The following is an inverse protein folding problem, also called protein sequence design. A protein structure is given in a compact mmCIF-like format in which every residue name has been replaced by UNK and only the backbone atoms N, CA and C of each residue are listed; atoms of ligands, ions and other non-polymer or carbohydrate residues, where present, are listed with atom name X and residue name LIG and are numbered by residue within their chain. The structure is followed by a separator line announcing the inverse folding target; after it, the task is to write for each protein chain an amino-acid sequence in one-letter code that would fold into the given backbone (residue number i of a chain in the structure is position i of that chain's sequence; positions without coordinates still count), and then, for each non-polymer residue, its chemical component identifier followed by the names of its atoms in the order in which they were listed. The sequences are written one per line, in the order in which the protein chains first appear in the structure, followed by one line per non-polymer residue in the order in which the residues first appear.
data_IF_040501274589
#
_entry.id   IF_040501274589
#
_cell.length_a   1.000
_cell.length_b   1.000
_cell.length_c   1.000
_cell.angle_alpha   90.00
_cell.angle_beta   90.00
_cell.angle_gamma   90.00
#
_symmetry.space_group_name_H-M   'P 1'
#
loop_
_entity.id
_entity.type
_entity.pdbx_description
1 polymer ?
#
# COMPACT_ATOMS: atom_id res chain seq x y z
N UNK A 1 -51.63 0.71 -19.87
CA UNK A 1 -50.71 1.17 -18.24
C UNK A 1 -50.17 0.46 -17.68
N UNK A 2 -50.78 -0.81 -17.46
CA UNK A 2 -50.33 -2.03 -17.09
C UNK A 2 -48.67 -2.68 -16.88
N UNK A 3 -48.55 -2.61 -18.88
CA UNK A 3 -47.32 -3.31 -18.91
C UNK A 3 -46.09 -2.70 -18.65
N UNK A 4 -46.29 -0.94 -18.62
CA UNK A 4 -45.20 -0.41 -17.99
C UNK A 4 -44.89 -0.06 -16.70
N UNK A 5 -45.83 -0.79 -15.88
CA UNK A 5 -45.34 -0.69 -14.35
C UNK A 5 -44.45 -2.38 -14.32
N UNK A 6 -45.01 -3.52 -14.70
CA UNK A 6 -45.12 -4.60 -15.13
C UNK A 6 -43.23 -4.70 -15.20
N UNK A 7 -42.63 -3.71 -16.46
CA UNK A 7 -41.47 -3.40 -16.95
C UNK A 7 -40.90 -2.57 -15.73
N UNK A 8 -41.13 -1.73 -14.82
CA UNK A 8 -40.27 -1.04 -14.31
C UNK A 8 -40.25 -1.96 -12.62
N UNK A 9 -41.07 -2.48 -12.38
CA UNK A 9 -40.87 -3.67 -11.40
C UNK A 9 -39.73 -4.75 -11.28
N UNK A 10 -40.02 -4.83 -12.66
CA UNK A 10 -38.38 -6.12 -13.75
C UNK A 10 -37.65 -5.44 -13.82
N UNK A 11 -37.61 -4.38 -13.94
CA UNK A 11 -36.39 -3.52 -13.43
C UNK A 11 -36.10 -3.11 -12.43
N UNK A 12 -36.36 -2.67 -11.21
CA UNK A 12 -36.18 -2.38 -10.18
C UNK A 12 -35.88 -3.59 -9.39
N UNK A 13 -36.40 -5.10 -9.94
CA UNK A 13 -36.00 -6.20 -9.12
C UNK A 13 -34.60 -6.81 -9.86
N UNK A 14 -34.16 -6.25 -10.84
CA UNK A 14 -32.63 -6.38 -11.45
C UNK A 14 -31.92 -6.02 -10.70
N UNK A 15 -32.06 -4.71 -10.55
CA UNK A 15 -31.22 -3.63 -10.09
C UNK A 15 -30.78 -3.71 -8.23
N UNK A 16 -31.75 -4.07 -7.63
CA UNK A 16 -32.08 -4.49 -6.51
C UNK A 16 -30.50 -5.99 -6.64
N UNK A 17 -31.59 -7.04 -7.11
CA UNK A 17 -30.59 -8.40 -6.95
C UNK A 17 -29.35 -8.28 -7.82
N UNK A 18 -28.81 -7.56 -8.56
CA UNK A 18 -27.72 -6.95 -8.72
C UNK A 18 -26.70 -6.11 -7.89
N UNK A 19 -27.59 -5.35 -7.43
CA UNK A 19 -26.72 -4.65 -6.17
C UNK A 19 -26.28 -5.52 -4.98
N UNK A 20 -27.18 -6.59 -4.54
CA UNK A 20 -27.03 -7.43 -3.84
C UNK A 20 -26.29 -8.69 -3.97
N UNK A 21 -26.33 -8.91 -5.00
CA UNK A 21 -25.63 -10.15 -5.61
C UNK A 21 -24.28 -9.13 -6.76
N UNK A 22 -23.66 -8.29 -5.84
CA UNK A 22 -22.39 -7.26 -6.65
C UNK A 22 -21.47 -8.20 -6.89
N UNK A 23 -20.77 -8.75 -7.62
CA UNK A 23 -20.10 -9.63 -8.16
C UNK A 23 -18.31 -9.28 -8.06
N UNK A 24 -17.53 -10.07 -7.26
CA UNK A 24 -16.17 -9.61 -6.30
C UNK A 24 -15.58 -9.29 -7.15
N UNK A 25 -15.50 -9.64 -8.74
CA UNK A 25 -14.68 -8.57 -9.79
C UNK A 25 -14.82 -7.31 -10.31
N UNK A 26 -16.13 -6.68 -9.81
CA UNK A 26 -16.23 -4.88 -9.60
C UNK A 26 -15.42 -4.68 -8.56
N UNK A 27 -15.16 -5.14 -7.97
CA UNK A 27 -14.00 -4.38 -6.50
C UNK A 27 -12.46 -4.90 -7.41
N UNK A 28 -12.59 -5.57 -8.06
CA UNK A 28 -10.81 -5.98 -8.78
C UNK A 28 -10.51 -4.95 -9.93
N UNK A 29 -11.78 -4.53 -10.79
CA UNK A 29 -12.04 -3.23 -11.69
C UNK A 29 -11.48 -1.98 -11.20
N UNK A 30 -12.21 -1.75 -10.00
CA UNK A 30 -11.84 0.00 -9.46
C UNK A 30 -10.54 -0.01 -8.42
N UNK A 31 -10.15 -1.29 -8.16
CA UNK A 31 -8.52 -1.64 -7.02
C UNK A 31 -7.86 -1.24 -8.29
N UNK A 32 -8.16 -2.12 -9.81
CA UNK A 32 -6.93 -1.78 -10.95
C UNK A 32 -7.28 -0.31 -11.45
N UNK A 33 -8.47 0.12 -11.36
CA UNK A 33 -8.07 1.33 -12.09
C UNK A 33 -7.71 2.80 -11.09
N UNK A 34 -7.92 2.08 -9.49
CA UNK A 34 -7.42 3.54 -8.53
C UNK A 34 -6.04 3.67 -8.22
N UNK A 35 -5.32 2.08 -8.72
CA UNK A 35 -4.49 2.23 -8.29
C UNK A 35 -3.04 1.99 -10.01
N UNK A 36 -3.91 2.51 -10.69
CA UNK A 36 -3.11 2.74 -12.16
C UNK A 36 -2.28 1.73 -12.68
N UNK A 37 -3.33 0.22 -12.09
CA UNK A 37 -2.72 -0.93 -12.84
C UNK A 37 -1.92 -1.37 -11.96
N UNK A 38 -1.05 -0.93 -10.76
CA UNK A 38 -0.61 -1.21 -10.14
C UNK A 38 -0.74 -2.21 -8.48
N UNK A 39 -1.62 -2.34 -8.51
CA UNK A 39 -2.42 -3.10 -7.52
C UNK A 39 -4.07 -3.95 -8.22
N UNK A 40 -3.12 -5.32 -8.19
CA UNK A 40 -4.50 -5.71 -8.68
C UNK A 40 -5.25 -6.95 -7.99
N UNK A 41 -6.58 -7.19 -7.81
CA UNK A 41 -7.31 -8.43 -7.09
C UNK A 41 -7.39 -9.42 -8.54
N UNK A 42 -6.96 -10.48 -8.37
CA UNK A 42 -6.77 -11.56 -9.02
C UNK A 42 -7.59 -12.98 -8.72
N UNK A 43 -8.35 -13.53 -9.50
CA UNK A 43 -9.21 -14.88 -9.11
C UNK A 43 -10.14 -14.48 -8.01
N UNK A 44 -11.04 -13.03 -8.53
CA UNK A 44 -12.04 -12.65 -7.46
C UNK A 44 -13.08 -14.07 -7.03
N UNK A 45 -13.52 -14.46 -6.04
CA UNK A 45 -14.78 -14.92 -5.28
C UNK A 45 -15.46 -14.38 -4.58
N UNK A 46 -16.56 -14.91 -4.80
CA UNK A 46 -18.25 -14.00 -3.67
C UNK A 46 -18.44 -12.66 -4.37
N UNK A 47 -19.25 -11.93 -3.47
CA UNK A 47 -19.45 -10.34 -3.89
C UNK A 47 -18.84 -9.47 -3.41
N UNK A 48 -19.20 -8.31 -3.78
CA UNK A 48 -18.18 -6.86 -3.22
C UNK A 48 -18.94 -6.71 -1.61
N UNK A 49 -19.69 -7.64 -0.73
CA UNK A 49 -19.81 -7.18 0.10
C UNK A 49 -19.21 -8.62 1.05
N UNK A 50 -18.94 -9.77 0.71
CA UNK A 50 -18.19 -11.04 1.12
C UNK A 50 -17.30 -11.46 -0.03
N UNK A 51 -16.34 -11.29 0.08
CA UNK A 51 -15.35 -12.40 -1.05
C UNK A 51 -14.06 -12.42 -0.81
N UNK A 52 -12.88 -13.09 -1.64
CA UNK A 52 -11.51 -13.01 -1.64
C UNK A 52 -11.53 -13.08 -3.17
N UNK A 53 -9.71 -12.29 -2.91
CA UNK A 53 -8.97 -12.51 -3.83
C UNK A 53 -7.56 -12.78 -3.97
N UNK A 54 -6.38 -13.19 -4.71
CA UNK A 54 -5.66 -12.83 -4.56
C UNK A 54 -4.96 -11.65 -4.74
N UNK A 55 -3.54 -11.13 -4.28
CA UNK A 55 -3.39 -10.00 -4.41
C UNK A 55 -2.21 -9.53 -5.00
N UNK A 56 -2.03 -9.23 -6.13
CA UNK A 56 -1.05 -8.53 -7.33
C UNK A 56 -0.14 -7.75 -7.28
N UNK A 57 0.95 -7.18 -7.07
CA UNK A 57 1.67 -5.57 -7.17
C UNK A 57 2.34 -5.94 -8.46
N UNK A 58 2.21 -4.60 -9.31
CA UNK A 58 2.64 -4.79 -10.62
C UNK A 58 3.48 -3.63 -10.94
N UNK A 59 4.29 -3.15 -12.13
CA UNK A 59 4.68 -1.92 -12.79
C UNK A 59 4.11 -0.87 -12.62
N UNK A 60 2.05 -1.19 -12.91
CA UNK A 60 1.30 -0.30 -14.08
C UNK A 60 0.72 -1.13 -14.99
N UNK A 61 -0.01 -0.26 -15.69
CA UNK A 61 -0.11 -0.46 -17.33
C UNK A 61 0.39 -0.92 -17.78
N UNK A 62 0.60 -2.39 -19.17
CA UNK A 62 1.60 -2.36 -19.66
C UNK A 62 2.94 -2.89 -19.18
N UNK A 63 2.84 -2.88 -17.41
CA UNK A 63 4.28 -3.74 -17.16
C UNK A 63 3.99 -5.26 -16.99
N UNK A 64 4.91 -5.85 -17.82
CA UNK A 64 5.15 -7.81 -17.51
C UNK A 64 5.75 -7.74 -15.98
N UNK A 65 6.30 -7.21 -15.02
CA UNK A 65 6.88 -7.16 -14.07
C UNK A 65 5.21 -7.38 -12.62
N UNK A 66 4.78 -8.53 -11.87
CA UNK A 66 4.00 -8.82 -11.29
C UNK A 66 4.78 -9.80 -10.26
N UNK A 67 4.31 -9.60 -8.84
CA UNK A 67 4.53 -10.51 -7.83
C UNK A 67 3.19 -10.55 -6.70
N UNK A 68 3.27 -11.41 -6.87
CA UNK A 68 1.98 -12.49 -5.94
C UNK A 68 1.99 -12.60 -4.35
N UNK A 69 1.45 -11.59 -3.86
CA UNK A 69 1.66 -11.85 -2.26
C UNK A 69 0.83 -13.18 -1.65
N UNK A 70 1.76 -14.10 -0.83
CA UNK A 70 1.41 -15.47 -0.89
C UNK A 70 -0.30 -15.20 -0.02
N UNK A 71 -0.91 -16.24 -0.28
CA UNK A 71 -2.07 -16.46 0.88
C UNK A 71 -3.43 -15.21 -0.33
N UNK A 72 -4.65 -14.96 0.18
CA UNK A 72 -5.73 -14.00 -0.02
C UNK A 72 -6.05 -13.13 0.69
N UNK A 73 -6.74 -12.54 0.23
CA UNK A 73 -7.26 -10.78 0.86
C UNK A 73 -8.75 -11.38 1.17
N UNK A 74 -9.13 -11.39 2.20
CA UNK A 74 -10.68 -11.49 2.30
C UNK A 74 -11.00 -10.49 2.47
N UNK A 75 -12.75 -10.16 2.30
CA UNK A 75 -13.13 -8.81 2.77
C UNK A 75 -14.73 -9.06 2.97
N UNK A 76 -15.10 -8.52 3.83
CA UNK A 76 -16.74 -8.66 4.80
C UNK A 76 -16.86 -7.11 4.62
N UNK A 77 -18.10 -6.62 3.99
CA UNK A 77 -18.68 -5.45 4.05
C UNK A 77 -19.81 -5.26 5.03
N UNK A 78 -19.98 -4.99 5.99
CA UNK A 78 -21.24 -5.14 7.07
C UNK A 78 -22.06 -3.65 7.50
N UNK A 79 -23.14 -3.22 7.40
CA UNK A 79 -23.89 -2.91 7.62
C UNK A 79 -24.90 -2.15 9.21
N UNK A 80 -24.80 -3.42 9.64
CA UNK A 80 -25.52 -3.55 10.95
C UNK A 80 -25.53 -3.04 11.87
N UNK A 81 -24.43 -2.92 12.52
CA UNK A 81 -24.06 -1.64 13.30
C UNK A 81 -22.99 -0.48 12.95
N UNK A 82 -23.21 0.39 11.88
CA UNK A 82 -22.64 1.14 11.29
C UNK A 82 -21.63 0.52 9.83
N UNK A 83 -22.14 1.20 8.64
CA UNK A 83 -20.88 0.66 7.72
C UNK A 83 -19.46 0.48 8.54
N UNK A 84 -18.89 -0.94 8.43
CA UNK A 84 -17.65 -1.36 9.17
C UNK A 84 -17.52 -2.37 7.48
N UNK A 85 -16.16 -2.14 6.84
CA UNK A 85 -14.93 -2.73 6.30
C UNK A 85 -14.07 -3.91 6.79
N UNK A 86 -14.24 -5.30 6.48
CA UNK A 86 -13.12 -5.75 7.63
C UNK A 86 -12.29 -6.71 6.51
N UNK A 87 -11.33 -6.45 6.88
CA UNK A 87 -10.02 -7.02 5.55
C UNK A 87 -9.45 -8.32 6.28
N UNK A 88 -8.45 -9.16 6.00
CA UNK A 88 -8.30 -9.97 6.41
C UNK A 88 -6.86 -10.90 5.37
N UNK A 89 -5.77 -10.67 5.85
CA UNK A 89 -4.87 -10.86 4.16
C UNK A 89 -4.14 -12.66 4.74
N UNK A 90 -4.64 -13.87 4.80
CA UNK A 90 -3.95 -15.04 5.06
C UNK A 90 -2.78 -15.16 5.81
N UNK A 91 -1.58 -14.26 4.90
CA UNK A 91 0.01 -14.51 4.84
C UNK A 91 0.46 -13.49 6.18
N UNK A 92 -0.05 -12.42 6.22
CA UNK A 92 0.10 -11.15 6.55
C UNK A 92 -0.50 -9.78 7.71
N UNK A 93 -1.61 -10.29 7.69
CA UNK A 93 -2.34 -9.30 8.55
C UNK A 93 -2.34 -10.30 10.38
N UNK A 94 -2.07 -9.59 11.04
CA UNK A 94 -2.22 -9.35 12.22
C UNK A 94 -3.65 -10.12 12.98
N UNK A 95 -4.66 -9.91 12.48
CA UNK A 95 -6.04 -10.54 12.36
C UNK A 95 -6.98 -9.56 11.39
N UNK A 96 -8.18 -9.85 11.74
CA UNK A 96 -8.96 -8.82 10.90
C UNK A 96 -8.87 -7.91 11.37
N UNK A 97 -9.15 -6.79 10.12
CA UNK A 97 -8.67 -5.38 9.90
C UNK A 97 -9.98 -4.92 9.77
N UNK A 98 -10.37 -4.01 11.15
CA UNK A 98 -11.66 -3.61 11.20
C UNK A 98 -11.35 -2.42 11.26
N UNK A 99 -12.39 -1.67 9.58
CA UNK A 99 -12.05 -0.26 9.41
C UNK A 99 -13.64 0.22 9.04
N UNK A 100 -13.75 0.91 9.92
CA UNK A 100 -14.84 1.70 10.02
C UNK A 100 -14.70 2.64 8.99
N UNK A 101 -15.98 2.86 8.21
CA UNK A 101 -16.36 3.53 7.40
C UNK A 101 -17.69 4.77 8.46
N UNK A 102 -17.61 6.14 7.97
CA UNK A 102 -17.97 7.30 8.08
C UNK A 102 -18.66 8.05 7.27
N UNK A 103 -19.63 7.86 6.50
CA UNK A 103 -20.19 8.32 5.26
C UNK A 103 -20.92 9.58 5.97
N UNK A 104 -20.60 10.76 5.15
CA UNK A 104 -21.67 11.92 5.61
C UNK A 104 -21.59 12.79 4.15
N UNK A 105 -22.42 13.86 4.21
CA UNK A 105 -23.01 14.73 2.64
C UNK A 105 -21.46 15.08 2.48
N UNK A 106 -21.47 14.92 0.96
CA UNK A 106 -20.08 14.32 -0.01
C UNK A 106 -19.12 14.08 0.36
N UNK A 107 -19.30 13.43 1.75
CA UNK A 107 -17.77 12.90 2.49
C UNK A 107 -17.80 11.74 2.75
N UNK A 108 -16.47 10.87 2.95
CA UNK A 108 -16.25 9.35 3.08
C UNK A 108 -15.02 9.30 4.22
N UNK A 109 -15.34 9.27 5.44
CA UNK A 109 -13.91 9.00 6.48
C UNK A 109 -13.78 7.56 6.44
N UNK A 110 -12.67 7.00 6.22
CA UNK A 110 -12.33 5.30 7.00
C UNK A 110 -11.25 5.73 7.96
N UNK A 111 -11.37 4.88 8.82
CA UNK A 111 -10.32 4.87 10.02
C UNK A 111 -9.83 3.07 10.04
N UNK A 112 -8.56 3.97 9.87
CA UNK A 112 -7.31 2.97 10.15
C UNK A 112 -7.85 2.15 12.07
N UNK A 113 -7.62 0.70 12.16
CA UNK A 113 -7.45 0.14 13.83
C UNK A 113 -6.14 0.59 14.12
N UNK A 114 -6.73 0.88 15.56
CA UNK A 114 -6.00 1.93 16.77
C UNK A 114 -5.16 0.19 17.10
N UNK A 115 -3.97 -0.80 16.92
CA UNK A 115 -3.73 -1.36 18.20
C UNK A 115 -2.40 -1.26 18.22
N UNK A 116 -1.80 -2.07 19.55
CA UNK A 116 -0.61 -2.32 19.14
C UNK A 116 0.78 -3.06 18.47
N UNK A 117 1.08 -2.84 17.77
CA UNK A 117 1.91 -3.69 16.62
C UNK A 117 1.70 -3.18 15.20
N UNK A 118 2.13 -3.92 14.25
CA UNK A 118 1.87 -3.86 12.82
C UNK A 118 0.59 -4.41 12.38
N UNK A 119 -0.22 -3.17 11.69
CA UNK A 119 -1.57 -3.72 10.94
C UNK A 119 -1.47 -4.29 10.19
N UNK A 120 0.12 -4.92 9.31
CA UNK A 120 0.66 -5.61 8.16
C UNK A 120 1.97 -5.71 8.21
N UNK A 121 2.02 -7.63 8.02
CA UNK A 121 3.59 -7.61 8.22
C UNK A 121 3.60 -8.60 6.83
N UNK A 122 4.24 -7.46 5.49
CA UNK A 122 4.58 -8.05 4.01
C UNK A 122 5.93 -8.63 3.90
N UNK A 123 6.20 -9.70 2.99
CA UNK A 123 7.66 -10.04 2.94
C UNK A 123 7.73 -8.41 1.58
N UNK A 124 9.55 -8.12 1.67
CA UNK A 124 10.16 -6.77 0.97
C UNK A 124 9.73 -7.17 -0.55
N UNK A 125 10.08 -8.71 -0.76
CA UNK A 125 10.34 -9.42 -1.86
C UNK A 125 8.79 -8.96 -2.95
N UNK A 126 8.05 -8.79 -2.58
CA UNK A 126 6.72 -8.22 -2.61
C UNK A 126 6.45 -6.92 -3.70
N UNK A 127 7.81 -6.40 -3.29
CA UNK A 127 7.68 -4.99 -3.96
C UNK A 127 8.44 -5.03 -5.25
N UNK A 128 9.30 -6.43 -5.58
CA UNK A 128 9.89 -6.69 -7.30
C UNK A 128 8.76 -6.44 -8.39
N UNK A 129 7.53 -6.56 -7.56
CA UNK A 129 6.27 -6.40 -8.82
C UNK A 129 6.24 -5.07 -9.47
N UNK A 130 6.34 -3.97 -8.83
CA UNK A 130 6.87 -2.70 -9.14
C UNK A 130 7.33 -2.17 -10.30
N UNK A 131 8.38 -3.44 -10.54
CA UNK A 131 9.30 -3.21 -11.66
C UNK A 131 10.52 -2.67 -11.42
N UNK A 132 11.52 -1.77 -11.98
CA UNK A 132 12.18 -0.67 -11.94
C UNK A 132 11.92 0.68 -11.42
N UNK A 133 13.09 0.68 -10.32
CA UNK A 133 14.17 0.24 -9.55
C UNK A 133 14.45 -1.54 -8.49
N UNK A 134 12.77 -1.54 -8.02
CA UNK A 134 12.26 -2.68 -7.30
C UNK A 134 13.22 -4.15 -7.66
N UNK A 135 13.04 -4.90 -8.99
CA UNK A 135 12.94 -5.53 -9.35
C UNK A 135 14.54 -5.87 -9.68
N UNK A 136 15.43 -4.82 -9.96
CA UNK A 136 16.81 -4.55 -9.78
C UNK A 136 17.26 -4.82 -8.22
N UNK A 137 16.64 -4.50 -7.51
CA UNK A 137 17.23 -3.98 -6.37
C UNK A 137 17.00 -5.63 -5.26
N UNK A 138 16.22 -6.38 -5.68
CA UNK A 138 15.08 -7.73 -5.15
C UNK A 138 15.46 -7.73 -3.78
N UNK A 139 14.87 -6.35 -3.29
CA UNK A 139 14.37 -6.65 -1.60
C UNK A 139 14.10 -7.85 -0.87
N UNK A 140 15.39 -7.88 0.21
CA UNK A 140 14.75 -9.18 0.74
C UNK A 140 13.93 -8.42 2.40
N UNK A 141 13.57 -9.38 3.29
CA UNK A 141 13.34 -8.70 4.43
C UNK A 141 11.94 -9.02 4.63
N UNK A 142 11.36 -7.72 5.97
CA UNK A 142 9.93 -8.00 6.27
C UNK A 142 9.47 -6.66 6.52
N UNK A 143 8.61 -6.22 5.62
CA UNK A 143 7.76 -4.61 5.84
C UNK A 143 6.76 -4.75 6.95
N UNK A 144 7.16 -3.63 7.92
CA UNK A 144 5.46 -3.84 8.89
C UNK A 144 5.17 -2.36 8.75
N UNK A 145 3.73 -2.52 8.86
CA UNK A 145 2.92 -1.34 8.42
C UNK A 145 1.99 -1.42 10.14
N UNK A 146 2.16 0.04 10.07
CA UNK A 146 1.58 0.57 11.92
C UNK A 146 1.18 2.07 10.93
N UNK A 147 -0.48 2.25 12.06
CA UNK A 147 -0.85 3.23 11.82
C UNK A 147 -1.20 4.39 13.24
N UNK A 148 -0.82 5.25 13.49
CA UNK A 148 -1.41 6.02 14.77
C UNK A 148 -2.43 7.52 14.48
N UNK A 149 -3.86 7.13 14.59
CA UNK A 149 -4.75 7.72 14.80
C UNK A 149 -5.14 8.22 13.37
N UNK A 150 -4.18 7.15 12.49
CA UNK A 150 -4.43 7.42 10.99
C UNK A 150 -5.87 6.85 10.29
N UNK A 151 -6.63 8.11 9.41
CA UNK A 151 -7.75 8.42 8.75
C UNK A 151 -7.63 8.86 7.18
N UNK A 152 -8.13 8.13 6.41
CA UNK A 152 -8.41 8.71 4.74
C UNK A 152 -9.66 9.33 4.52
N UNK A 153 -10.18 10.71 4.60
CA UNK A 153 -11.15 11.41 4.18
C UNK A 153 -11.05 11.77 2.45
N UNK A 154 -11.98 10.69 1.91
CA UNK A 154 -12.50 10.94 0.72
C UNK A 154 -13.74 12.41 0.63
N UNK A 155 -13.51 13.41 0.44
CA UNK A 155 -14.33 14.96 -0.20
C UNK A 155 -13.66 15.72 -1.41
N UNK A 156 -14.52 15.96 -2.42
CA UNK A 156 -14.44 16.71 -3.38
C UNK A 156 -13.55 16.30 -4.62
N UNK A 157 -13.63 14.98 -4.26
CA UNK A 157 -13.07 14.26 -5.87
C UNK A 157 -11.62 13.52 -5.18
N UNK A 158 -11.11 14.06 -4.03
CA UNK A 158 -9.58 13.77 -3.58
C UNK A 158 -9.51 12.88 -2.42
N UNK A 159 -8.75 12.23 -2.00
CA UNK A 159 -8.48 11.92 -0.83
C UNK A 159 -7.81 12.58 -0.12
N UNK A 160 -7.95 12.31 1.27
CA UNK A 160 -6.86 13.11 2.11
C UNK A 160 -6.54 12.57 3.45
N UNK A 161 -5.52 11.88 3.39
CA UNK A 161 -4.91 11.26 4.98
C UNK A 161 -4.94 12.32 5.84
N UNK A 162 -4.71 11.74 7.05
CA UNK A 162 -4.68 12.01 8.38
C UNK A 162 -3.98 11.26 9.55
N UNK A 163 -3.48 11.94 9.75
CA UNK A 163 -2.60 10.91 11.28
C UNK A 163 -1.23 10.55 11.04
N UNK A 164 -0.90 9.51 11.44
CA UNK A 164 0.49 8.99 11.24
C UNK A 164 0.30 7.78 10.58
N UNK A 165 1.16 7.37 9.46
CA UNK A 165 1.69 6.02 9.05
C UNK A 165 3.06 5.29 9.61
N UNK A 166 3.28 4.41 9.37
CA UNK A 166 4.82 4.25 10.31
C UNK A 166 5.11 2.95 9.11
N UNK A 167 6.29 2.73 8.03
CA UNK A 167 6.42 1.92 7.23
C UNK A 167 7.87 1.42 7.53
N UNK A 168 8.03 -0.16 8.63
CA UNK A 168 9.57 -0.08 8.97
C UNK A 168 9.84 -1.35 7.93
N UNK A 169 10.94 -1.54 7.63
CA UNK A 169 11.60 -2.61 6.62
C UNK A 169 12.68 -2.87 7.41
N UNK A 170 12.04 -4.57 8.54
CA UNK A 170 13.59 -5.01 8.79
C UNK A 170 14.08 -6.46 8.03
N UNK A 171 14.93 -6.30 8.16
CA UNK A 171 17.14 -7.22 7.90
C UNK A 171 16.54 -7.09 5.89
N UNK A 172 16.37 -5.73 5.98
CA UNK A 172 16.53 -5.56 4.47
C UNK A 172 17.39 -6.21 3.77
N UNK A 173 17.83 -6.61 2.45
CA UNK A 173 18.76 -7.44 1.46
C UNK A 173 18.24 -6.89 0.10
N UNK A 174 19.92 -7.16 -0.50
CA UNK A 174 19.66 -6.67 -1.73
C UNK A 174 20.25 -7.32 -2.80
N UNK A 175 20.07 -8.27 -3.96
CA UNK A 175 21.19 -9.40 -4.26
C UNK A 175 22.34 -8.29 -5.42
N UNK A 176 22.71 -6.75 -5.07
CA UNK A 176 23.52 -5.80 -5.42
C UNK A 176 24.14 -6.05 -4.63
N UNK A 177 24.18 -6.60 -2.96
CA UNK A 177 25.36 -6.44 -1.86
C UNK A 177 25.74 -7.81 -1.58
N UNK A 178 26.71 -8.37 -1.30
CA UNK A 178 27.54 -9.29 -0.23
C UNK A 178 26.97 -9.79 0.99
N UNK A 179 25.91 -8.54 1.57
CA UNK A 179 25.71 -8.77 2.76
C UNK A 179 24.30 -9.66 3.19
N UNK A 180 24.26 -10.35 4.02
CA UNK A 180 23.26 -11.27 4.05
C UNK A 180 22.06 -10.06 4.73
N UNK A 181 22.12 -8.79 5.27
CA UNK A 181 21.79 -7.94 5.73
C UNK A 181 21.82 -6.52 5.65
N UNK A 182 21.89 -5.81 5.35
CA UNK A 182 21.71 -4.16 5.12
C UNK A 182 21.91 -3.25 5.80
N UNK A 183 20.60 -4.04 6.56
CA UNK A 183 19.97 -3.27 7.96
C UNK A 183 18.29 -2.97 7.95
N UNK A 184 18.22 -2.22 8.90
CA UNK A 184 16.46 -2.14 9.11
C UNK A 184 16.07 -0.64 9.37
N UNK A 185 14.95 -0.66 8.20
CA UNK A 185 14.71 1.31 8.19
C UNK A 185 13.19 1.61 9.06
N UNK A 186 12.58 2.85 8.80
CA UNK A 186 11.94 3.72 9.21
C UNK A 186 11.56 4.69 8.40
N UNK A 187 10.04 4.08 7.49
CA UNK A 187 9.85 5.94 6.83
C UNK A 187 8.40 5.95 7.86
N UNK A 188 8.46 7.23 8.10
CA UNK A 188 7.20 8.07 8.84
C UNK A 188 6.55 8.91 7.97
N UNK A 189 5.10 8.43 7.77
CA UNK A 189 4.45 9.69 6.91
C UNK A 189 3.63 10.12 7.67
N UNK A 190 3.77 11.55 8.02
CA UNK A 190 2.82 12.65 9.06
C UNK A 190 1.87 12.98 7.88
N UNK A 191 0.49 13.07 8.05
CA UNK A 191 -0.58 13.56 7.33
C UNK A 191 -1.49 14.20 8.06
N UNK A 192 -0.94 16.04 8.46
CA UNK A 192 -1.91 16.94 8.75
C UNK A 192 -3.19 17.24 7.64
N UNK A 193 -4.32 17.72 8.50
CA UNK A 193 -5.47 17.86 7.11
C UNK A 193 -5.25 19.09 6.81
N UNK A 194 -5.47 19.07 5.12
CA UNK A 194 -5.55 19.67 4.05
C UNK A 194 -4.19 19.95 4.00
N UNK A 195 -3.43 19.73 4.79
CA UNK A 195 -1.56 19.94 4.20
C UNK A 195 -0.84 18.51 3.50
N UNK A 196 0.13 19.13 3.20
CA UNK A 196 1.30 17.82 2.59
C UNK A 196 1.29 16.66 3.43
N UNK A 197 1.66 15.89 2.84
CA UNK A 197 2.04 14.49 3.59
C UNK A 197 3.78 14.78 4.03
N UNK A 198 4.24 14.31 4.97
CA UNK A 198 5.74 14.83 5.07
C UNK A 198 6.06 12.85 5.38
N UNK A 199 7.28 13.09 4.71
CA UNK A 199 7.86 12.21 4.51
C UNK A 199 9.26 12.32 5.86
N UNK A 200 9.67 10.90 6.37
CA UNK A 200 11.04 11.05 7.20
C UNK A 200 11.51 9.48 7.12
N UNK A 201 12.56 9.43 6.66
CA UNK A 201 13.27 8.41 6.54
C UNK A 201 14.55 8.14 7.24
N UNK A 202 14.27 6.97 8.20
CA UNK A 202 15.55 7.10 8.67
C UNK A 202 16.04 5.43 9.03
N UNK A 203 17.69 5.07 9.65
CA UNK A 203 18.14 4.08 9.70
C UNK A 203 17.64 3.60 11.17
N UNK A 204 17.34 2.39 11.96
CA UNK A 204 17.63 1.73 12.92
C UNK A 204 18.82 1.34 12.68
N UNK A 205 18.95 0.76 12.06
CA UNK A 205 20.67 -0.33 12.47
C UNK A 205 20.69 -1.06 10.59
N UNK A 206 22.02 -1.38 10.76
CA UNK A 206 22.81 -2.25 9.24
C UNK A 206 24.06 -1.10 9.20
N UNK A 207 25.00 -2.16 8.09
CA UNK A 207 25.45 -1.32 7.54
C UNK A 207 25.45 -0.56 6.64
N UNK A 208 24.21 -0.36 5.72
CA UNK A 208 23.67 0.99 4.73
C UNK A 208 23.15 1.99 5.68
N UNK A 209 23.37 3.36 5.66
CA UNK A 209 23.01 4.07 6.44
C UNK A 209 21.93 5.11 5.60
N UNK A 210 21.15 4.46 5.26
CA UNK A 210 20.01 5.67 4.69
C UNK A 210 19.01 7.03 5.54
N UNK A 211 18.89 8.60 5.44
CA UNK A 211 18.52 9.40 5.66
C UNK A 211 17.61 9.84 4.77
N UNK A 212 16.51 10.81 5.02
CA UNK A 212 15.99 11.79 4.07
C UNK A 212 14.43 12.07 4.91
N UNK A 213 14.19 13.68 4.18
CA UNK A 213 12.94 14.00 4.16
C UNK A 213 12.14 14.03 2.99
N UNK A 214 11.19 14.14 3.28
CA UNK A 214 10.59 14.46 1.66
C UNK A 214 8.87 15.01 1.96
N UNK A 215 8.38 15.71 1.14
CA UNK A 215 6.49 15.95 1.35
C UNK A 215 6.09 15.47 -0.14
N UNK A 216 4.50 14.96 0.01
CA UNK A 216 3.95 14.31 -0.87
C UNK A 216 2.55 15.39 -0.65
N UNK A 217 2.13 16.41 -1.69
CA UNK A 217 1.63 17.01 -2.39
C UNK A 217 0.97 16.97 -3.97
N UNK A 218 0.24 15.56 -4.21
CA UNK A 218 0.25 15.75 -5.64
C UNK A 218 0.91 14.51 -6.54
N UNK A 219 2.80 15.57 -5.96
CA UNK A 219 3.82 14.76 -6.27
C UNK A 219 4.54 15.06 -4.92
N UNK A 220 5.52 13.61 -4.99
CA UNK A 220 6.61 13.14 -4.20
C UNK A 220 7.39 14.13 -4.53
N UNK A 221 8.34 14.88 -3.47
CA UNK A 221 9.93 15.72 -3.44
C UNK A 221 10.24 14.70 -2.02
N UNK A 222 11.07 14.49 -2.28
CA UNK A 222 12.39 13.73 -1.54
C UNK A 222 13.81 13.71 -1.73
N UNK A 223 14.49 14.36 -0.28
CA UNK A 223 15.32 13.97 -0.70
C UNK A 223 16.23 13.16 0.63
N UNK A 224 17.14 12.46 0.13
CA UNK A 224 18.05 11.90 1.45
C UNK A 224 19.21 11.54 0.54
N UNK A 225 19.73 10.74 1.68
CA UNK A 225 21.69 10.41 1.22
C UNK A 225 21.29 8.87 1.76
N UNK A 226 22.42 8.27 0.99
CA UNK A 226 23.07 6.99 1.34
C UNK A 226 24.19 6.51 1.57
N UNK A 227 24.65 5.95 2.34
CA UNK A 227 26.23 5.89 2.53
C UNK A 227 26.51 4.36 3.17
N UNK A 228 27.66 3.92 3.19
CA UNK A 228 28.12 2.97 4.10
C UNK A 228 28.70 3.20 5.23
N UNK A 229 28.31 2.54 6.12
CA UNK A 229 29.27 1.92 7.40
C UNK A 229 30.28 2.10 7.03
N UNK A 230 31.93 2.41 7.99
CA UNK A 230 33.19 2.32 7.78
C UNK A 230 33.13 0.87 7.71
N UNK A 231 34.20 0.34 6.82
CA UNK A 231 34.77 -0.89 6.01
C UNK A 231 33.60 -1.73 5.59
N UNK A 232 32.84 -1.02 5.26
CA UNK A 232 31.09 -1.87 4.61
C UNK A 232 31.11 -0.74 3.01
N UNK A 233 32.28 -0.47 2.76
CA UNK A 233 32.03 0.18 1.22
C UNK A 233 31.97 -0.68 -0.16
N UNK A 234 33.04 -1.83 0.09
CA UNK A 234 33.02 -2.19 -1.03
C UNK A 234 31.71 -3.67 -1.33
N UNK A 235 31.07 -3.96 -0.38
CA UNK A 235 30.33 -4.69 -0.31
C UNK A 235 28.99 -4.35 -0.81
N UNK A 236 28.92 -2.65 -0.04
CA UNK A 236 27.56 -1.57 -0.56
C UNK A 236 28.27 -0.97 -2.06
N UNK A 237 28.71 -0.87 -2.98
CA UNK A 237 29.07 0.22 -4.11
C UNK A 237 28.43 -0.23 -4.85
N UNK A 238 27.28 -1.53 -5.38
CA UNK A 238 27.36 -1.67 -6.59
C UNK A 238 25.60 -0.68 -6.40
N UNK A 239 25.20 -1.12 -5.07
CA UNK A 239 23.89 -0.43 -4.78
C UNK A 239 23.79 0.89 -4.42
N UNK A 240 24.94 1.46 -3.78
CA UNK A 240 25.05 3.15 -3.82
C UNK A 240 25.17 3.45 -5.04
N UNK A 241 25.77 3.27 -6.23
CA UNK A 241 25.62 3.72 -7.27
C UNK A 241 24.55 3.29 -8.42
N UNK A 242 23.26 2.68 -8.01
CA UNK A 242 22.04 1.95 -8.27
C UNK A 242 21.12 3.06 -7.59
N UNK A 243 21.01 3.65 -5.87
CA UNK A 243 20.06 3.53 -5.57
C UNK A 243 20.14 5.62 -6.19
N UNK A 244 21.38 6.22 -6.03
CA UNK A 244 21.47 7.87 -6.21
C UNK A 244 22.78 8.08 -6.92
N UNK A 245 22.22 9.09 -7.04
CA UNK A 245 24.07 10.23 -7.74
C UNK A 245 25.35 10.09 -6.72
N UNK A 246 26.45 8.88 -7.35
CA UNK A 246 27.32 9.60 -6.30
C UNK A 246 27.94 10.99 -5.89
N UNK A 247 28.31 11.01 -4.59
CA UNK A 247 29.12 12.35 -4.40
C UNK A 247 30.40 12.18 -3.39
N UNK A 248 31.38 11.28 -4.08
CA UNK A 248 32.19 10.84 -3.07
C UNK A 248 31.74 9.63 -2.27
N UNK A 249 31.41 9.57 -0.77
CA UNK A 249 31.35 8.38 -0.29
C UNK A 249 29.95 8.29 0.17
N UNK A 250 29.08 9.37 -0.09
CA UNK A 250 27.37 9.30 -0.16
C UNK A 250 26.92 9.00 -1.56
N UNK A 251 25.51 9.01 -1.61
CA UNK A 251 24.87 8.60 -2.87
C UNK A 251 23.82 9.64 -2.28
N UNK A 252 23.18 10.61 -3.31
CA UNK A 252 22.44 11.35 -2.85
C UNK A 252 21.05 11.13 -3.81
N UNK A 253 20.06 11.25 -3.03
CA UNK A 253 18.85 10.39 -3.45
C UNK A 253 17.95 11.62 -3.93
N UNK A 254 17.26 11.98 -4.72
CA UNK A 254 16.00 12.78 -5.09
C UNK A 254 15.15 12.44 -5.70
N UNK A 255 13.95 12.52 -5.46
CA UNK A 255 12.73 12.27 -5.87
C UNK A 255 12.21 13.37 -6.40
N UNK A 256 11.41 13.78 -7.59
CA UNK A 256 10.93 15.31 -7.72
C UNK A 256 9.76 15.40 -8.59
#
# INVERSE_FOLDING_TARGET
MKKRWAGAGLASGLLIALIWQAPARWLSGWVAQGSGGRLQLVEPRGSLWHGSAGLVLSGGAGSRDASRLPGRLHWRLSWRSGPQLRLNLDCCSAGELALPLKPGWGRLRVELPQQQGPLLRLPAAWLNGLGTPWNTLQPSGQLRFSAQAAAFEYQGGRWQPQGQLELELHQFGSRLSTLPSLGSYRLQLLAVPQGPVQLQLQTLEGALQLHGSGRLEGRLQFQGEARANPGQEAALNNLLNIIGRRQGERSVITIG
#
